data_IF_959740418135
#
_entry.id   IF_959740418135
#
_cell.length_a   1.000
_cell.length_b   1.000
_cell.length_c   1.000
_cell.angle_alpha   90.00
_cell.angle_beta   90.00
_cell.angle_gamma   90.00
#
_symmetry.space_group_name_H-M   'P 1'
#
loop_
_entity.id
_entity.type
_entity.pdbx_description
1 polymer ?
#
# COMPACT_ATOMS: atom_id res chain seq x y z
N UNK A 1 -20.61 12.13 -24.80
CA UNK A 1 -20.19 12.36 -23.41
C UNK A 1 -19.22 10.91 -23.03
N UNK A 2 -18.60 10.75 -24.45
CA UNK A 2 -18.05 9.00 -24.29
C UNK A 2 -16.97 9.05 -23.00
N UNK A 3 -16.47 7.84 -22.20
CA UNK A 3 -15.54 7.19 -21.46
C UNK A 3 -14.19 8.07 -21.64
N UNK A 4 -13.98 7.98 -23.33
CA UNK A 4 -12.28 7.89 -23.37
C UNK A 4 -12.28 9.98 -23.55
N UNK A 5 -13.67 10.62 -23.86
CA UNK A 5 -13.69 12.46 -23.34
C UNK A 5 -13.04 12.50 -22.05
N UNK A 6 -13.39 11.68 -21.23
CA UNK A 6 -13.70 11.96 -19.80
C UNK A 6 -11.92 11.87 -18.71
N UNK A 7 -11.56 10.95 -19.86
CA UNK A 7 -9.89 10.41 -19.20
C UNK A 7 -9.08 11.33 -20.69
N UNK A 8 -9.40 12.01 -21.97
CA UNK A 8 -8.87 12.54 -22.46
C UNK A 8 -9.27 13.83 -22.66
N UNK A 9 -9.63 14.55 -21.62
CA UNK A 9 -9.85 15.59 -21.51
C UNK A 9 -9.35 16.94 -22.19
N UNK A 10 -9.31 16.97 -23.71
CA UNK A 10 -7.97 17.64 -24.20
C UNK A 10 -6.44 17.84 -24.12
N UNK A 11 -5.60 16.89 -23.65
CA UNK A 11 -4.62 16.95 -23.56
C UNK A 11 -4.46 16.86 -21.97
N UNK A 12 -5.13 17.55 -20.90
CA UNK A 12 -5.01 17.39 -19.46
C UNK A 12 -5.46 16.25 -18.42
N UNK A 13 -6.30 14.74 -18.81
CA UNK A 13 -6.41 13.96 -18.45
C UNK A 13 -4.91 13.19 -17.69
N UNK A 14 -4.29 12.60 -18.71
CA UNK A 14 -2.90 11.96 -18.13
C UNK A 14 -1.99 12.82 -16.53
N UNK A 15 -2.23 14.25 -16.80
CA UNK A 15 -2.09 14.83 -15.49
C UNK A 15 -2.59 14.74 -14.26
N UNK A 16 -4.18 14.40 -14.49
CA UNK A 16 -4.78 14.13 -13.24
C UNK A 16 -4.55 13.10 -13.00
N UNK A 17 -4.60 11.97 -14.09
CA UNK A 17 -4.58 10.63 -13.65
C UNK A 17 -3.04 10.21 -13.08
N UNK A 18 -2.60 11.03 -13.28
CA UNK A 18 -0.78 10.65 -12.44
C UNK A 18 -0.91 11.11 -11.05
N UNK A 19 -1.26 12.08 -10.87
CA UNK A 19 -1.08 13.00 -9.26
C UNK A 19 -2.54 11.86 -8.76
N UNK A 20 -3.20 11.07 -8.98
CA UNK A 20 -4.18 10.53 -8.26
C UNK A 20 -3.58 8.73 -8.11
N UNK A 21 -3.05 8.64 -8.90
CA UNK A 21 -2.34 7.08 -9.55
C UNK A 21 -0.79 7.65 -8.00
N UNK A 22 -0.16 8.56 -7.85
CA UNK A 22 0.81 8.90 -7.28
C UNK A 22 0.51 8.92 -5.56
N UNK A 23 -1.02 9.26 -5.64
CA UNK A 23 -1.56 9.55 -4.31
C UNK A 23 -2.03 8.13 -4.16
N UNK A 24 -2.36 6.91 -4.72
CA UNK A 24 -3.18 5.95 -4.70
C UNK A 24 -1.78 5.01 -3.92
N UNK A 25 -0.88 5.59 -4.60
CA UNK A 25 0.84 4.73 -4.43
C UNK A 25 1.39 4.70 -2.73
N UNK A 26 1.14 6.15 -2.84
CA UNK A 26 1.37 6.56 -1.26
C UNK A 26 0.18 6.05 -0.14
N UNK A 27 -1.15 6.02 -0.75
CA UNK A 27 -2.27 5.44 0.56
C UNK A 27 -1.81 3.76 0.36
N UNK A 28 -1.52 3.13 -0.60
CA UNK A 28 -1.11 2.24 -0.48
C UNK A 28 0.06 1.23 0.01
N UNK A 29 0.79 2.40 0.06
CA UNK A 29 2.39 2.23 0.87
C UNK A 29 2.22 2.58 2.12
N UNK A 30 0.92 3.51 2.45
CA UNK A 30 0.78 3.26 4.02
C UNK A 30 -0.30 2.85 4.45
N UNK A 31 -0.81 1.69 4.07
CA UNK A 31 -1.65 0.58 4.56
C UNK A 31 -0.61 -0.26 4.80
N UNK A 32 0.54 -1.16 3.77
CA UNK A 32 0.85 -1.69 3.51
C UNK A 32 2.61 -1.81 4.48
N UNK A 33 2.99 -1.33 4.81
CA UNK A 33 4.07 -0.96 5.82
C UNK A 33 3.92 -1.21 7.22
N UNK A 34 2.69 -0.81 7.78
CA UNK A 34 2.02 -1.19 9.10
C UNK A 34 1.96 -2.72 9.22
N UNK A 35 1.36 -3.63 8.07
CA UNK A 35 1.11 -4.78 7.93
C UNK A 35 2.44 -5.76 7.76
N UNK A 36 3.25 -5.31 7.01
CA UNK A 36 4.71 -5.93 6.67
C UNK A 36 5.24 -5.86 8.31
N UNK A 37 5.35 -4.81 9.56
CA UNK A 37 5.85 -4.62 10.25
C UNK A 37 4.82 -5.61 11.21
N UNK A 38 3.50 -5.54 11.32
CA UNK A 38 2.89 -6.45 12.18
C UNK A 38 3.45 -7.77 12.09
N UNK A 39 3.71 -8.72 10.81
CA UNK A 39 4.02 -9.93 10.34
C UNK A 39 5.88 -10.15 11.36
N UNK A 40 6.30 -9.07 11.18
CA UNK A 40 8.11 -8.81 11.49
C UNK A 40 7.73 -9.04 13.08
N UNK A 41 7.26 -8.57 13.66
CA UNK A 41 6.62 -8.29 15.44
C UNK A 41 6.08 -9.72 15.89
N UNK A 42 5.20 -10.46 14.96
CA UNK A 42 4.46 -11.63 15.08
C UNK A 42 5.38 -12.56 15.19
N UNK A 43 6.48 -12.74 14.22
CA UNK A 43 7.62 -13.67 13.63
C UNK A 43 8.74 -12.99 15.42
N UNK A 44 8.84 -11.77 15.72
CA UNK A 44 9.37 -11.87 17.09
C UNK A 44 9.06 -12.56 18.34
N UNK A 45 7.69 -12.41 18.61
CA UNK A 45 6.94 -13.01 19.60
C UNK A 45 7.11 -14.20 19.34
N UNK A 46 6.83 -14.55 18.89
CA UNK A 46 6.59 -16.46 18.23
C UNK A 46 7.77 -17.25 18.36
N UNK A 47 8.87 -16.80 18.41
CA UNK A 47 10.32 -17.13 18.72
C UNK A 47 11.00 -17.11 20.08
N UNK A 48 10.43 -15.99 21.15
CA UNK A 48 10.50 -16.52 22.39
C UNK A 48 9.99 -16.73 23.13
N UNK A 49 8.37 -17.54 22.79
CA UNK A 49 7.91 -18.67 23.36
C UNK A 49 7.99 -19.55 22.90
N UNK A 50 8.75 -20.06 21.80
CA UNK A 50 9.54 -21.73 21.25
C UNK A 50 10.51 -21.84 22.32
N UNK A 51 11.29 -20.61 22.74
CA UNK A 51 12.60 -20.73 23.97
C UNK A 51 11.95 -20.88 25.03
N UNK A 52 11.24 -20.28 25.65
CA UNK A 52 10.70 -20.52 26.98
C UNK A 52 9.84 -21.00 27.71
N UNK A 53 9.00 -22.01 26.15
CA UNK A 53 8.70 -23.65 26.67
C UNK A 53 9.44 -24.87 26.63
N UNK A 54 11.15 -24.41 26.42
CA UNK A 54 11.88 -25.76 26.57
C UNK A 54 12.62 -25.12 27.82
N UNK A 55 12.10 -24.75 28.37
CA UNK A 55 13.13 -25.03 29.83
C UNK A 55 12.51 -25.13 31.17
#
# INVERSE_FOLDING_TARGET
MTWQEFIHMGGYGAYVWSAYGLTAVVLIWNLVAPLRRRREVLARLRRWYDQEAGR
#
